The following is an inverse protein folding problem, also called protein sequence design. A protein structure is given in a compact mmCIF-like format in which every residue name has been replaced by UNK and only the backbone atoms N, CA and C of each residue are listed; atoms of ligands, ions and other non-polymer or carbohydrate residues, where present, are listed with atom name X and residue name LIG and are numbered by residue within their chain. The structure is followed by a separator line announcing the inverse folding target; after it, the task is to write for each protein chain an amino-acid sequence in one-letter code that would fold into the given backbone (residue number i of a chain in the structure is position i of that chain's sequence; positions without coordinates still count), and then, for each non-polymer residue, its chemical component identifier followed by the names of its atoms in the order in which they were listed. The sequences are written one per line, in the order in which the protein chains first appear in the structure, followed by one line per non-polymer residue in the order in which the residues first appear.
data_IF_800765658465
#
_entry.id   IF_800765658465
#
_cell.length_a   1.000
_cell.length_b   1.000
_cell.length_c   1.000
_cell.angle_alpha   90.00
_cell.angle_beta   90.00
_cell.angle_gamma   90.00
#
_symmetry.space_group_name_H-M   'P 1'
#
loop_
_entity.id
_entity.type
_entity.pdbx_description
1 polymer ?
#
# COMPACT_ATOMS: atom_id res chain seq x y z
N UNK A 1 -0.77 -1.59 -11.43
CA UNK A 1 -0.67 -3.38 -10.63
C UNK A 1 0.47 -3.73 -10.47
N UNK A 2 1.26 -3.35 -9.02
CA UNK A 2 2.32 -3.55 -8.88
C UNK A 2 2.88 -4.25 -7.81
N UNK A 3 2.03 -3.69 -6.46
CA UNK A 3 1.81 -4.16 -5.39
C UNK A 3 1.62 -5.66 -5.47
N UNK A 4 3.17 -6.95 -5.24
CA UNK A 4 2.78 -8.28 -5.03
C UNK A 4 2.69 -8.60 -6.67
N UNK A 5 2.93 -8.02 -7.30
CA UNK A 5 3.81 -8.29 -8.89
C UNK A 5 4.57 -8.15 -9.48
N UNK A 6 5.34 -7.09 -9.60
CA UNK A 6 6.48 -6.39 -9.75
C UNK A 6 7.65 -7.18 -9.15
N UNK A 7 7.30 -6.91 -7.73
CA UNK A 7 8.29 -8.14 -6.59
C UNK A 7 7.32 -7.94 -5.36
N UNK A 8 7.62 -8.92 -4.75
CA UNK A 8 6.88 -9.45 -3.12
C UNK A 8 6.43 -8.14 -2.32
N UNK A 9 8.02 -6.90 -2.05
CA UNK A 9 7.81 -6.02 -1.68
C UNK A 9 7.06 -4.60 -2.46
N UNK A 10 6.34 -5.24 -3.74
CA UNK A 10 5.74 -4.06 -4.98
C UNK A 10 7.18 -3.25 -5.45
N UNK A 11 6.32 -2.50 -6.13
CA UNK A 11 7.33 -1.30 -6.73
C UNK A 11 8.45 -0.50 -5.84
N UNK A 12 7.78 -0.41 -4.64
CA UNK A 12 8.87 0.51 -3.75
C UNK A 12 10.58 0.18 -3.39
N UNK A 13 10.30 -1.38 -3.51
CA UNK A 13 11.51 -2.27 -3.07
C UNK A 13 12.47 -2.52 -4.39
N UNK A 14 11.27 -2.98 -5.69
CA UNK A 14 12.50 -2.69 -6.85
C UNK A 14 13.02 -1.30 -7.65
N UNK A 15 12.38 -0.19 -7.01
CA UNK A 15 13.10 0.69 -7.52
C UNK A 15 13.76 1.68 -6.12
N UNK A 16 13.70 0.99 -5.55
CA UNK A 16 14.23 1.70 -4.35
C UNK A 16 13.78 3.23 -3.64
N UNK A 17 12.99 3.29 -3.68
CA UNK A 17 11.79 4.37 -3.55
C UNK A 17 11.27 4.12 -2.06
N UNK A 18 11.10 5.17 -1.05
CA UNK A 18 10.21 5.36 0.37
C UNK A 18 8.86 6.36 0.03
N UNK A 19 7.92 5.27 -0.45
CA UNK A 19 6.95 6.35 -0.36
C UNK A 19 6.16 6.90 1.28
N UNK A 20 5.62 8.22 0.83
CA UNK A 20 5.13 8.26 2.37
C UNK A 20 3.72 7.77 2.11
N UNK A 21 3.43 7.31 1.36
CA UNK A 21 2.00 6.46 1.00
C UNK A 21 1.60 5.75 0.05
N UNK A 22 1.35 4.22 0.13
CA UNK A 22 0.90 3.53 -0.94
C UNK A 22 -0.38 3.15 -0.75
N UNK A 23 -0.84 2.82 -2.39
CA UNK A 23 -2.58 2.15 -2.22
C UNK A 23 -2.29 0.97 -2.84
N UNK A 24 -2.61 0.08 -2.65
CA UNK A 24 -2.83 -1.70 -3.06
C UNK A 24 -4.23 -1.45 -3.70
N UNK A 25 -4.48 -2.42 -4.32
CA UNK A 25 -5.88 -3.90 -4.93
C UNK A 25 -5.29 -4.31 -5.40
N UNK A 26 -6.14 -5.40 -5.99
CA UNK A 26 -6.37 -6.37 -6.93
C UNK A 26 -5.69 -7.43 -6.86
N UNK A 27 -4.77 -7.56 -6.39
CA UNK A 27 -3.69 -8.98 -6.50
C UNK A 27 -3.88 -8.65 -4.42
N UNK A 28 -3.60 -7.92 -3.79
CA UNK A 28 -4.14 -8.39 -2.36
C UNK A 28 -5.38 -8.93 -1.83
N UNK A 29 -6.76 -9.15 -3.06
CA UNK A 29 -7.83 -9.43 -2.86
C UNK A 29 -7.82 -11.06 -2.87
N UNK A 30 -7.08 -11.05 -3.68
CA UNK A 30 -7.18 -12.52 -4.63
C UNK A 30 -8.59 -13.58 -5.36
N UNK A 31 -9.08 -11.73 -6.00
CA UNK A 31 -9.78 -12.54 -6.61
C UNK A 31 -11.02 -11.69 -5.86
N UNK A 32 -11.26 -11.11 -4.62
CA UNK A 32 -12.30 -10.41 -3.72
C UNK A 32 -11.81 -9.43 -3.86
N UNK A 33 -12.89 -8.20 -4.13
CA UNK A 33 -13.08 -6.86 -4.11
C UNK A 33 -12.76 -6.08 -2.62
N UNK A 34 -10.89 -6.06 -2.73
CA UNK A 34 -10.05 -4.80 -1.73
C UNK A 34 -9.62 -4.46 -2.12
N UNK A 35 -9.40 -3.06 -1.44
CA UNK A 35 -8.51 -1.98 -1.55
C UNK A 35 -7.88 -1.85 -0.04
N UNK A 36 -6.93 -1.62 -0.30
CA UNK A 36 -6.01 -0.80 0.85
C UNK A 36 -5.05 0.26 0.58
N UNK A 37 -4.79 1.18 1.91
CA UNK A 37 -3.82 2.34 1.80
C UNK A 37 -3.39 1.99 3.02
N UNK A 38 -1.92 2.60 3.15
CA UNK A 38 -0.98 2.57 4.46
C UNK A 38 0.16 3.59 4.44
N UNK A 39 0.57 3.51 5.24
CA UNK A 39 2.02 4.97 5.34
C UNK A 39 2.66 4.84 6.08
N UNK A 40 3.25 5.81 6.59
CA UNK A 40 4.12 7.17 7.44
C UNK A 40 2.60 6.92 8.62
N UNK A 41 3.14 6.89 9.48
CA UNK A 41 2.46 7.03 10.81
C UNK A 41 2.13 8.48 11.10
N UNK A 42 2.71 9.23 10.99
CA UNK A 42 2.11 10.27 11.35
C UNK A 42 0.93 10.88 10.15
N UNK A 43 0.73 9.98 9.00
CA UNK A 43 -0.18 10.40 7.61
C UNK A 43 -1.58 9.35 8.55
N UNK A 44 -0.93 8.55 8.64
CA UNK A 44 -1.85 7.34 9.19
C UNK A 44 -2.82 7.80 10.11
N UNK A 45 -2.03 8.44 11.31
CA UNK A 45 -2.65 9.25 12.72
C UNK A 45 -4.20 10.21 12.33
N UNK A 46 -4.00 10.48 11.29
CA UNK A 46 -4.48 11.61 10.88
C UNK A 46 -6.16 10.68 10.59
N UNK A 47 -6.21 9.51 10.39
CA UNK A 47 -7.64 8.88 9.67
C UNK A 47 -8.28 8.39 11.26
N UNK A 48 -9.72 8.68 11.21
CA UNK A 48 -10.40 8.44 12.24
C UNK A 48 -10.28 7.22 12.36
N UNK A 49 -10.76 6.55 13.56
CA UNK A 49 -11.51 7.36 15.11
C UNK A 49 -10.09 8.15 15.80
N UNK A 50 -8.75 8.35 15.20
CA UNK A 50 -7.54 8.53 15.91
C UNK A 50 -7.71 9.94 15.44
N UNK A 51 -8.04 10.52 14.23
CA UNK A 51 -7.39 11.88 13.98
C UNK A 51 -8.41 13.32 14.45
#
# INVERSE_FOLDING_TARGET
MTGFRVALKGAQDYFGVKPDLTTLGKVIGGGLPVGAYGGRKDLMLQISPVG
#
